data_IF_208570802369
#
_entry.id   IF_208570802369
#
_cell.length_a   1.000
_cell.length_b   1.000
_cell.length_c   1.000
_cell.angle_alpha   90.00
_cell.angle_beta   90.00
_cell.angle_gamma   90.00
#
_symmetry.space_group_name_H-M   'P 1'
#
loop_
_entity.id
_entity.type
_entity.pdbx_description
1 polymer ?
#
# COMPACT_ATOMS: atom_id res chain seq x y z
N UNK A 1 45.04 -17.02 15.29
CA UNK A 1 43.81 -17.29 15.44
C UNK A 1 42.94 -16.93 14.51
N UNK A 2 42.40 -17.81 13.94
CA UNK A 2 41.52 -17.73 12.40
C UNK A 2 40.10 -17.85 13.35
N UNK A 3 39.22 -16.85 13.00
CA UNK A 3 37.94 -17.07 13.49
C UNK A 3 36.98 -17.22 12.34
N UNK A 4 36.45 -18.59 12.43
CA UNK A 4 35.36 -19.39 11.16
C UNK A 4 34.30 -18.78 11.42
N UNK A 5 33.63 -17.61 10.83
CA UNK A 5 32.52 -17.15 10.82
C UNK A 5 31.18 -18.10 9.97
N UNK A 6 30.70 -18.97 11.03
CA UNK A 6 29.08 -19.82 10.29
C UNK A 6 28.46 -18.92 10.03
N UNK A 7 28.21 -19.13 8.49
CA UNK A 7 26.39 -18.52 8.41
C UNK A 7 25.63 -19.56 8.29
N UNK A 8 24.90 -19.58 8.90
CA UNK A 8 23.63 -19.67 9.53
C UNK A 8 22.30 -19.21 8.36
N UNK A 9 22.17 -20.12 7.44
CA UNK A 9 21.33 -19.89 6.27
C UNK A 9 20.12 -20.46 6.54
N UNK A 10 18.96 -20.05 7.83
CA UNK A 10 17.99 -20.69 8.65
C UNK A 10 17.11 -19.45 8.70
N UNK A 11 16.52 -18.90 7.87
CA UNK A 11 15.61 -17.75 7.80
C UNK A 11 14.32 -17.51 7.08
N UNK A 12 14.61 -18.12 5.41
CA UNK A 12 13.49 -17.71 4.94
C UNK A 12 12.50 -18.60 4.63
N UNK A 13 12.35 -19.62 5.01
CA UNK A 13 11.22 -20.61 5.07
C UNK A 13 10.12 -20.83 6.08
N UNK A 14 10.73 -20.11 7.53
CA UNK A 14 9.73 -19.68 8.33
C UNK A 14 8.80 -18.62 8.10
N UNK A 15 9.33 -17.50 7.31
CA UNK A 15 8.29 -16.23 7.26
C UNK A 15 7.47 -16.67 6.19
N UNK A 16 7.11 -17.30 5.52
CA UNK A 16 6.17 -17.94 4.65
C UNK A 16 4.93 -18.52 4.96
N UNK A 17 5.39 -19.23 6.26
CA UNK A 17 4.25 -20.29 6.82
C UNK A 17 4.09 -19.38 7.95
N UNK A 18 4.87 -18.39 8.51
CA UNK A 18 3.83 -16.88 9.62
C UNK A 18 2.75 -16.19 8.46
N UNK A 19 3.10 -16.19 7.45
CA UNK A 19 2.21 -15.17 7.03
C UNK A 19 0.85 -16.32 6.01
N UNK A 20 1.22 -17.01 5.97
CA UNK A 20 -0.43 -17.63 5.71
C UNK A 20 -0.66 -18.01 6.82
N UNK A 21 -0.55 -18.05 8.03
CA UNK A 21 -1.51 -18.40 9.32
C UNK A 21 -2.15 -16.51 10.06
N UNK A 22 -1.53 -15.41 9.70
CA UNK A 22 -1.63 -14.42 9.65
C UNK A 22 -2.99 -13.78 8.52
N UNK A 23 -3.12 -14.21 7.49
CA UNK A 23 -3.85 -14.35 6.81
C UNK A 23 -5.33 -15.08 6.71
N UNK A 24 -5.04 -16.43 7.26
CA UNK A 24 -6.23 -17.15 7.75
C UNK A 24 -6.75 -16.95 8.72
N UNK A 25 -6.23 -16.52 10.03
CA UNK A 25 -6.71 -15.90 11.42
C UNK A 25 -7.94 -14.52 10.84
N UNK A 26 -6.76 -13.54 10.29
CA UNK A 26 -8.03 -12.01 9.78
C UNK A 26 -8.99 -12.64 8.98
N UNK A 27 -8.69 -13.38 8.09
CA UNK A 27 -9.93 -14.05 7.13
C UNK A 27 -11.16 -14.79 8.38
N UNK A 28 -10.70 -15.76 9.30
CA UNK A 28 -11.45 -15.94 10.26
C UNK A 28 -12.57 -15.04 11.31
N UNK A 29 -11.56 -13.89 12.08
CA UNK A 29 -12.25 -12.70 12.65
C UNK A 29 -13.10 -12.12 11.53
N UNK A 30 -13.23 -12.15 10.50
CA UNK A 30 -14.17 -11.67 9.57
C UNK A 30 -15.34 -12.60 8.89
N UNK A 31 -14.89 -13.95 9.18
CA UNK A 31 -15.99 -14.71 9.01
C UNK A 31 -17.17 -14.82 10.14
N UNK A 32 -16.73 -14.66 11.42
CA UNK A 32 -17.59 -15.03 12.62
C UNK A 32 -18.33 -14.08 12.69
N UNK A 33 -18.59 -12.94 12.46
CA UNK A 33 -19.24 -12.18 12.60
C UNK A 33 -20.92 -11.71 11.43
N UNK A 34 -20.68 -12.94 10.92
CA UNK A 34 -22.21 -13.06 9.78
C UNK A 34 -22.99 -13.49 10.47
N UNK A 35 -23.06 -13.75 11.52
CA UNK A 35 -24.56 -14.90 11.89
C UNK A 35 -25.57 -13.52 12.40
N UNK A 36 -25.52 -12.81 12.09
CA UNK A 36 -27.23 -11.64 12.64
C UNK A 36 -27.05 -10.58 11.36
N UNK A 37 -28.59 -10.47 10.70
CA UNK A 37 -29.11 -9.78 9.75
C UNK A 37 -29.00 -8.17 9.74
N UNK A 38 -27.58 -7.94 10.60
CA UNK A 38 -27.27 -6.25 10.41
C UNK A 38 -26.83 -5.88 8.96
N UNK A 39 -27.42 -4.54 8.66
CA UNK A 39 -27.40 -3.78 7.36
C UNK A 39 -25.61 -4.05 7.34
N UNK A 40 -25.29 -4.93 6.34
CA UNK A 40 -23.35 -4.99 6.02
C UNK A 40 -23.06 -3.18 5.93
N UNK A 41 -22.02 -3.01 7.09
CA UNK A 41 -21.45 -1.71 7.70
C UNK A 41 -20.44 -1.07 6.17
N UNK A 42 -20.41 0.50 6.23
CA UNK A 42 -19.65 0.44 4.86
C UNK A 42 -18.17 0.29 4.57
N UNK A 43 -17.48 0.37 6.43
CA UNK A 43 -16.33 -0.64 5.99
C UNK A 43 -16.31 -1.95 5.38
N UNK A 44 -17.21 -2.23 5.70
CA UNK A 44 -17.14 -3.86 5.23
C UNK A 44 -17.47 -4.31 3.84
N UNK A 45 -18.57 -3.15 3.44
CA UNK A 45 -18.54 -3.21 2.06
C UNK A 45 -17.69 -2.83 1.40
N UNK A 46 -16.57 -1.65 1.66
CA UNK A 46 -15.60 -1.82 0.62
C UNK A 46 -14.36 -2.87 1.32
N UNK A 47 -14.34 -3.48 1.99
CA UNK A 47 -13.47 -4.67 2.40
C UNK A 47 -14.17 -5.79 0.94
N UNK A 48 -14.74 -5.80 1.10
CA UNK A 48 -15.93 -6.87 -0.10
C UNK A 48 -15.11 -6.76 -1.42
N UNK A 49 -15.47 -5.62 -1.50
CA UNK A 49 -15.30 -4.72 -2.91
C UNK A 49 -13.99 -4.74 -2.95
N UNK A 50 -13.18 -4.69 -2.63
CA UNK A 50 -11.73 -4.82 -2.82
C UNK A 50 -10.99 -6.24 -3.23
N UNK A 51 -11.86 -6.97 -2.33
CA UNK A 51 -11.51 -8.39 -2.19
C UNK A 51 -10.68 -8.95 -3.21
N UNK A 52 -10.83 -9.23 -4.41
CA UNK A 52 -9.91 -9.70 -5.65
C UNK A 52 -8.67 -9.04 -6.20
N UNK A 53 -8.98 -7.32 -5.52
CA UNK A 53 -7.88 -6.21 -6.44
C UNK A 53 -6.63 -6.75 -5.62
N UNK A 54 -7.14 -6.49 -3.99
CA UNK A 54 -6.48 -7.12 -2.84
C UNK A 54 -5.77 -8.59 -2.96
N UNK A 55 -6.24 -9.27 -3.86
CA UNK A 55 -5.45 -10.93 -3.51
C UNK A 55 -4.54 -10.43 -4.72
N UNK A 56 -4.78 -9.87 -5.95
CA UNK A 56 -4.12 -9.14 -6.81
C UNK A 56 -2.77 -8.52 -6.57
N UNK A 57 -2.74 -7.84 -5.71
CA UNK A 57 -1.50 -6.96 -4.91
C UNK A 57 -1.27 -7.98 -3.96
N UNK A 58 -1.62 -8.54 -3.21
CA UNK A 58 -0.38 -9.41 -2.37
C UNK A 58 -0.16 -10.21 -3.53
N UNK A 59 -0.28 -10.96 -4.26
CA UNK A 59 0.82 -11.63 -4.80
C UNK A 59 1.88 -10.98 -5.44
N UNK A 60 1.62 -9.55 -6.31
CA UNK A 60 2.12 -8.46 -6.48
C UNK A 60 3.09 -7.96 -5.55
N UNK A 61 2.91 -8.16 -4.04
CA UNK A 61 3.40 -7.63 -3.10
C UNK A 61 4.29 -9.15 -3.03
N UNK A 62 4.21 -9.89 -2.73
CA UNK A 62 4.98 -11.06 -2.65
C UNK A 62 6.37 -11.10 -3.67
N UNK A 63 5.88 -10.75 -5.00
CA UNK A 63 6.90 -11.25 -6.06
C UNK A 63 7.86 -9.68 -5.26
N UNK A 64 7.47 -8.75 -5.39
CA UNK A 64 8.30 -7.50 -5.11
C UNK A 64 8.75 -8.00 -3.55
N UNK A 65 8.59 -8.57 -2.75
CA UNK A 65 9.42 -8.78 -1.29
C UNK A 65 10.47 -10.38 -2.02
N UNK A 66 10.02 -10.65 -2.74
CA UNK A 66 11.25 -12.40 -3.03
C UNK A 66 12.46 -11.03 -4.14
N UNK A 67 11.80 -9.85 -4.96
CA UNK A 67 12.14 -9.48 -5.66
C UNK A 67 13.67 -8.18 -5.47
N UNK A 68 13.09 -7.92 -4.01
CA UNK A 68 13.52 -7.03 -3.70
C UNK A 68 13.30 -5.62 -2.86
N UNK A 69 11.22 -5.72 -2.40
CA UNK A 69 11.43 -4.85 -1.83
C UNK A 69 11.93 -4.73 -0.31
N UNK A 70 12.26 -5.46 0.40
CA UNK A 70 12.72 -5.12 1.54
C UNK A 70 14.29 -6.06 1.57
N UNK A 71 14.98 -5.99 0.55
CA UNK A 71 16.79 -6.46 0.48
C UNK A 71 17.64 -5.23 -0.51
N UNK A 72 16.25 -4.19 -1.27
CA UNK A 72 17.11 -3.11 -2.23
C UNK A 72 16.58 -2.16 -1.97
N UNK A 73 17.54 -1.41 -1.42
CA UNK A 73 17.08 0.07 -0.49
C UNK A 73 16.35 0.84 -2.00
N UNK A 74 16.92 0.71 -3.02
CA UNK A 74 16.89 1.75 -4.24
C UNK A 74 15.33 1.01 -4.37
N UNK A 75 14.73 -0.46 -4.52
CA UNK A 75 13.29 -0.25 -4.45
C UNK A 75 12.55 0.03 -3.99
N UNK A 76 12.75 -0.01 -2.19
CA UNK A 76 12.30 0.03 -1.23
C UNK A 76 12.08 1.97 -1.38
N UNK A 77 12.97 2.51 -1.70
CA UNK A 77 12.80 4.32 -1.82
C UNK A 77 11.99 4.52 -2.66
N UNK A 78 11.88 4.14 -3.86
CA UNK A 78 11.08 4.12 -5.11
C UNK A 78 9.65 3.85 -4.84
N UNK A 79 9.17 3.00 -3.92
CA UNK A 79 7.41 2.67 -3.94
C UNK A 79 7.46 3.64 -2.46
N UNK A 80 8.38 4.24 -1.51
CA UNK A 80 7.63 4.59 -0.70
C UNK A 80 7.62 6.54 -1.07
N UNK A 81 8.12 6.83 -2.76
CA UNK A 81 8.05 8.01 -3.14
C UNK A 81 6.59 7.55 -4.02
N UNK A 82 6.31 6.90 -4.31
CA UNK A 82 5.13 6.57 -5.08
C UNK A 82 4.04 6.74 -4.28
N UNK A 83 3.47 6.18 -3.18
CA UNK A 83 2.85 5.80 -2.07
C UNK A 83 3.13 7.64 -1.32
N UNK A 84 3.98 8.12 -0.79
CA UNK A 84 3.91 9.50 -0.75
C UNK A 84 2.94 10.50 -1.10
N UNK A 85 3.14 10.19 -2.69
CA UNK A 85 2.71 11.16 -3.47
C UNK A 85 1.41 11.51 -4.08
N UNK A 86 0.86 9.98 -3.69
CA UNK A 86 -0.62 9.68 -3.79
C UNK A 86 -0.86 10.04 -2.46
N UNK A 87 -0.66 9.45 -1.44
CA UNK A 87 -0.87 9.68 0.28
C UNK A 87 -0.81 11.58 0.20
N UNK A 88 0.03 12.05 -0.02
CA UNK A 88 -0.06 13.43 -0.23
C UNK A 88 -1.30 13.96 -0.65
N UNK A 89 -1.01 13.98 -2.12
CA UNK A 89 -2.30 14.55 -3.25
C UNK A 89 -3.50 14.34 -2.11
N UNK A 90 -3.89 13.64 -1.81
CA UNK A 90 -5.39 12.89 -0.96
C UNK A 90 -5.16 13.90 0.05
N UNK A 91 -4.36 14.13 1.17
CA UNK A 91 -4.32 14.72 2.34
C UNK A 91 -4.49 16.18 2.05
N UNK A 92 -3.73 16.63 0.68
CA UNK A 92 -3.95 18.17 0.43
C UNK A 92 -5.58 18.12 0.12
N UNK A 93 -6.07 17.53 -0.86
CA UNK A 93 -7.45 17.50 -1.41
C UNK A 93 -8.43 17.81 -0.25
N UNK A 94 -8.44 16.59 0.69
CA UNK A 94 -9.09 16.40 1.63
C UNK A 94 -8.94 17.89 2.57
N UNK A 95 -7.75 18.85 3.14
CA UNK A 95 -8.06 19.56 3.09
C UNK A 95 -8.39 21.35 2.82
N UNK A 96 -8.17 20.77 1.39
CA UNK A 96 -8.86 21.85 0.16
C UNK A 96 -10.34 22.19 0.21
N UNK A 97 -10.60 20.70 0.19
CA UNK A 97 -12.28 20.40 0.45
C UNK A 97 -13.12 20.98 1.44
N UNK A 98 -12.21 20.32 3.07
CA UNK A 98 -12.65 21.11 4.01
C UNK A 98 -13.11 22.23 3.84
N UNK A 99 -11.58 23.06 3.82
CA UNK A 99 -11.58 24.59 4.29
C UNK A 99 -12.59 25.08 2.88
N UNK A 100 -12.44 25.29 1.65
CA UNK A 100 -13.04 25.88 0.75
C UNK A 100 -14.68 25.52 1.02
N UNK A 101 -14.67 24.39 0.94
CA UNK A 101 -16.21 23.77 0.50
C UNK A 101 -16.91 23.28 1.55
N UNK A 102 -16.29 23.52 2.46
CA UNK A 102 -17.13 22.72 3.97
C UNK A 102 -17.56 21.44 4.20
N UNK A 103 -16.91 20.38 3.14
CA UNK A 103 -17.16 18.90 2.82
C UNK A 103 -16.91 17.81 4.19
N UNK A 104 -18.03 17.36 4.95
CA UNK A 104 -18.24 17.35 6.09
C UNK A 104 -17.78 15.82 6.23
N UNK A 105 -17.24 15.02 4.84
CA UNK A 105 -16.91 13.82 5.00
C UNK A 105 -15.69 13.61 5.28
N UNK A 106 -14.78 15.08 4.55
CA UNK A 106 -13.53 15.20 4.39
C UNK A 106 -13.12 15.93 6.15
N UNK A 107 -13.93 16.53 6.77
CA UNK A 107 -14.25 17.25 8.02
C UNK A 107 -13.83 15.41 9.30
N UNK A 108 -14.95 14.76 9.11
CA UNK A 108 -14.72 13.53 9.74
C UNK A 108 -13.36 12.34 10.09
N UNK A 109 -12.70 12.47 8.40
CA UNK A 109 -11.70 11.68 8.15
C UNK A 109 -10.58 12.46 8.72
N UNK A 110 -10.48 13.60 8.57
CA UNK A 110 -9.70 14.81 9.36
C UNK A 110 -9.70 14.74 10.79
N UNK A 111 -11.01 14.58 11.50
CA UNK A 111 -11.37 14.08 12.66
C UNK A 111 -10.17 13.10 13.73
N UNK A 112 -10.28 12.21 12.51
CA UNK A 112 -9.10 10.96 12.85
C UNK A 112 -7.50 11.03 13.56
N UNK A 113 -7.30 12.18 12.76
CA UNK A 113 -5.52 13.00 12.86
C UNK A 113 -4.89 12.43 12.52
N UNK A 114 -5.09 11.49 11.31
CA UNK A 114 -3.89 10.77 10.67
C UNK A 114 -3.20 12.02 9.56
N UNK A 115 -2.29 12.23 9.65
CA UNK A 115 -1.39 12.45 8.89
C UNK A 115 -0.11 11.87 8.63
N UNK A 116 0.10 10.95 7.19
CA UNK A 116 0.96 10.55 6.76
C UNK A 116 1.80 10.97 5.78
N UNK A 117 1.81 11.82 4.99
CA UNK A 117 2.85 12.57 4.29
C UNK A 117 3.56 12.87 4.97
N UNK A 118 3.55 14.07 5.71
CA UNK A 118 4.80 14.09 6.83
C UNK A 118 5.58 13.26 7.56
N UNK A 119 5.22 11.47 7.48
CA UNK A 119 5.79 10.59 7.92
C UNK A 119 6.81 10.25 7.19
N UNK A 120 6.09 9.73 6.06
CA UNK A 120 6.45 9.77 4.67
C UNK A 120 8.01 10.49 3.89
N UNK A 121 7.49 11.93 4.41
CA UNK A 121 8.41 13.05 4.14
C UNK A 121 9.92 12.62 4.62
N UNK A 122 9.49 12.10 5.85
CA UNK A 122 11.05 12.45 6.75
C UNK A 122 11.36 10.65 6.13
N UNK A 123 11.10 9.86 6.07
CA UNK A 123 11.69 8.43 5.71
C UNK A 123 11.83 8.84 4.48
N UNK A 124 11.65 9.47 3.17
CA UNK A 124 12.13 9.96 1.70
C UNK A 124 13.58 10.74 2.23
N UNK A 125 13.46 12.19 2.94
CA UNK A 125 14.69 12.79 3.37
C UNK A 125 15.83 11.85 3.73
N UNK A 126 15.42 11.40 4.58
CA UNK A 126 16.79 10.18 4.94
C UNK A 126 17.12 9.02 3.76
N UNK A 127 16.01 8.97 3.31
CA UNK A 127 16.47 7.47 2.51
C UNK A 127 17.31 8.06 0.94
N UNK A 128 17.22 9.41 0.94
CA UNK A 128 17.89 10.07 -0.52
C UNK A 128 18.75 11.17 0.12
N UNK A 129 19.03 11.19 1.55
CA UNK A 129 20.46 12.12 2.37
C UNK A 129 19.85 13.75 1.30
N UNK A 130 19.05 13.76 1.92
CA UNK A 130 18.15 15.24 1.49
C UNK A 130 18.82 15.86 2.88
N UNK A 131 20.07 17.26 2.50
CA UNK A 131 20.10 17.67 3.85
C UNK A 131 19.27 18.50 4.65
N UNK A 132 19.23 18.69 5.94
CA UNK A 132 17.94 19.71 6.63
C UNK A 132 18.88 20.94 6.86
N UNK A 133 19.80 21.30 6.11
CA UNK A 133 20.74 22.91 5.86
C UNK A 133 19.74 23.05 5.69
N UNK A 134 18.31 23.77 5.95
CA UNK A 134 17.57 24.82 5.72
C UNK A 134 16.76 25.54 4.73
N UNK A 135 17.38 25.58 3.60
CA UNK A 135 17.22 26.62 2.87
C UNK A 135 16.76 25.83 1.39
N UNK A 136 16.94 24.42 1.10
CA UNK A 136 16.19 24.04 -0.17
C UNK A 136 15.78 22.58 -0.37
N UNK A 137 15.59 21.83 1.29
CA UNK A 137 15.04 20.52 1.74
C UNK A 137 13.57 20.62 0.84
N UNK A 138 12.95 21.58 0.82
CA UNK A 138 11.38 21.27 0.28
C UNK A 138 11.42 20.53 -1.29
N UNK A 139 12.28 22.20 -2.07
CA UNK A 139 12.59 22.20 -3.26
C UNK A 139 13.39 20.40 -3.78
N UNK A 140 14.25 19.92 -2.96
CA UNK A 140 15.13 19.26 -3.19
C UNK A 140 14.01 17.62 -2.99
N UNK A 141 12.72 17.88 -2.18
CA UNK A 141 12.05 16.81 -1.87
C UNK A 141 11.23 16.76 -3.12
N UNK A 142 10.75 17.98 -3.54
CA UNK A 142 9.74 18.09 -4.82
C UNK A 142 10.71 17.21 -5.92
N UNK A 143 12.06 17.77 -6.26
CA UNK A 143 12.63 17.25 -7.52
C UNK A 143 12.66 15.79 -7.50
N UNK A 144 13.00 15.45 -6.22
CA UNK A 144 13.01 13.95 -6.05
C UNK A 144 11.67 13.08 -6.33
N UNK A 145 10.78 13.39 -6.00
CA UNK A 145 9.25 13.28 -6.33
C UNK A 145 9.51 12.93 -7.80
N UNK A 146 9.13 14.18 -8.40
CA UNK A 146 9.14 14.39 -9.95
C UNK A 146 9.99 13.24 -10.59
N UNK A 147 11.73 13.13 -10.65
CA UNK A 147 12.31 12.05 -10.85
C UNK A 147 12.12 10.86 -10.65
N UNK A 148 10.98 10.42 -9.95
CA UNK A 148 10.84 9.17 -9.67
C UNK A 148 9.34 8.93 -10.64
N UNK A 149 8.47 10.34 -10.54
CA UNK A 149 7.45 10.06 -11.27
C UNK A 149 7.69 10.27 -12.97
N UNK A 150 8.75 10.63 -13.01
CA UNK A 150 9.04 10.49 -14.54
C UNK A 150 9.21 9.15 -14.89
N UNK A 151 9.74 8.21 -14.15
CA UNK A 151 10.15 7.08 -14.74
C UNK A 151 9.14 6.21 -14.22
N UNK A 152 7.98 6.01 -13.63
CA UNK A 152 6.91 5.85 -13.59
C UNK A 152 5.76 5.47 -14.58
N UNK A 153 5.01 4.20 -14.42
CA UNK A 153 3.74 4.16 -15.67
C UNK A 153 2.90 5.25 -15.62
N UNK A 154 2.59 5.15 -16.82
CA UNK A 154 1.14 6.24 -16.66
C UNK A 154 0.26 6.04 -16.13
N UNK A 155 -0.06 4.56 -15.31
CA UNK A 155 -1.21 3.74 -14.83
C UNK A 155 -1.02 4.75 -13.12
N UNK A 156 0.26 4.90 -13.23
CA UNK A 156 0.31 5.42 -11.82
C UNK A 156 0.33 7.15 -11.69
N UNK A 157 1.44 7.82 -12.65
CA UNK A 157 0.69 9.12 -12.47
C UNK A 157 -0.74 9.46 -12.90
N UNK A 158 -1.34 8.36 -13.96
CA UNK A 158 -3.08 8.95 -13.88
C UNK A 158 -3.59 8.90 -12.60
N UNK A 159 -3.45 7.48 -12.06
CA UNK A 159 -3.81 7.56 -10.61
C UNK A 159 -3.64 8.77 -9.53
N UNK A 160 -2.18 9.28 -9.26
CA UNK A 160 -2.16 10.11 -8.41
C UNK A 160 -2.94 11.31 -8.84
N UNK A 161 -2.60 11.77 -10.22
CA UNK A 161 -3.68 12.81 -11.04
C UNK A 161 -5.62 12.84 -10.53
N UNK A 162 -5.82 11.63 -10.23
CA UNK A 162 -6.95 11.63 -10.50
C UNK A 162 -7.68 11.60 -9.29
N UNK A 163 -6.70 11.47 -8.08
CA UNK A 163 -6.51 11.51 -6.50
C UNK A 163 -6.81 13.20 -6.46
N UNK A 164 -5.94 14.10 -7.39
CA UNK A 164 -5.17 15.19 -7.22
C UNK A 164 -6.91 15.94 -7.77
N UNK A 165 -7.61 15.58 -8.73
CA UNK A 165 -8.94 15.78 -9.27
C UNK A 165 -9.94 15.49 -8.16
N UNK A 166 -9.93 14.49 -7.79
CA UNK A 166 -11.18 14.23 -6.70
C UNK A 166 -11.97 15.44 -6.12
N UNK A 167 -13.69 15.68 -6.30
CA UNK A 167 -14.27 17.39 -6.33
C UNK A 167 -15.46 16.57 -4.90
N UNK A 168 -15.24 15.48 -4.00
CA UNK A 168 -15.85 15.39 -3.29
C UNK A 168 -15.11 14.76 -1.84
N UNK A 169 -15.48 14.59 -0.55
CA UNK A 169 -15.14 13.74 0.54
C UNK A 169 -15.69 12.64 0.11
N UNK A 170 -16.67 12.18 0.06
CA UNK A 170 -17.32 10.30 -0.88
C UNK A 170 -16.26 10.10 -1.48
N UNK A 171 -15.70 10.79 -2.72
CA UNK A 171 -14.38 10.21 -3.71
C UNK A 171 -12.91 10.03 -2.66
N UNK A 172 -13.12 10.77 -1.55
CA UNK A 172 -11.88 10.71 -0.96
C UNK A 172 -12.26 10.01 0.19
N UNK A 173 -12.61 9.34 0.51
CA UNK A 173 -12.94 8.41 1.40
C UNK A 173 -12.68 6.96 0.67
N UNK A 174 -13.04 6.82 -0.12
CA UNK A 174 -12.50 5.67 -1.36
C UNK A 174 -11.14 5.63 -1.27
N UNK A 175 -10.34 6.17 -1.81
CA UNK A 175 -9.00 6.71 -1.45
C UNK A 175 -8.35 6.27 -0.04
N UNK A 176 -8.98 7.37 0.83
CA UNK A 176 -8.39 6.95 2.50
C UNK A 176 -8.56 5.45 2.93
N UNK A 177 -9.89 4.69 2.47
CA UNK A 177 -9.74 3.49 2.89
C UNK A 177 -8.43 2.95 1.96
N UNK A 178 -8.00 2.77 1.00
CA UNK A 178 -7.01 1.96 0.65
C UNK A 178 -5.77 2.65 0.84
N UNK A 179 -5.29 4.03 1.29
CA UNK A 179 -4.03 4.11 1.39
C UNK A 179 -3.81 4.51 2.62
N UNK A 180 -4.67 5.17 4.01
CA UNK A 180 -4.63 5.01 5.40
C UNK A 180 -4.96 3.78 5.56
N UNK A 181 -5.81 2.61 4.71
CA UNK A 181 -6.51 1.46 5.72
C UNK A 181 -5.45 0.27 5.12
N UNK A 182 -4.08 0.10 4.63
CA UNK A 182 -3.55 -0.43 4.08
C UNK A 182 -2.67 -0.09 5.60
N UNK A 183 -2.03 1.14 5.88
CA UNK A 183 -1.18 1.28 6.86
C UNK A 183 -1.83 0.66 8.17
N UNK A 184 -2.90 1.53 8.62
CA UNK A 184 -3.61 0.49 9.87
C UNK A 184 -4.02 -0.39 9.99
N UNK A 185 -4.59 -0.87 9.48
CA UNK A 185 -5.01 -2.09 9.03
C UNK A 185 -4.39 -3.49 9.11
N UNK A 186 -3.26 -2.98 7.61
CA UNK A 186 -2.73 -3.95 6.70
C UNK A 186 -1.94 -4.02 7.55
N UNK A 187 -0.54 -4.59 6.42
CA UNK A 187 0.96 -4.58 7.21
C UNK A 187 1.82 -4.31 7.52
N UNK A 188 1.20 -2.84 7.89
CA UNK A 188 2.26 -2.17 8.58
C UNK A 188 3.04 -2.22 10.11
N UNK A 189 3.07 -3.45 10.43
CA UNK A 189 3.17 -4.10 11.47
C UNK A 189 4.37 -5.30 11.22
N UNK A 190 3.54 -6.10 10.06
CA UNK A 190 5.21 -6.53 9.23
C UNK A 190 5.85 -6.07 8.60
N UNK A 191 5.67 -4.76 7.96
CA UNK A 191 6.95 -4.14 7.06
C UNK A 191 7.72 -3.36 8.31
N UNK A 192 7.23 -3.07 9.49
CA UNK A 192 8.66 -2.36 10.10
C UNK A 192 10.16 -2.88 10.42
N UNK A 193 9.82 -4.01 10.97
CA UNK A 193 11.01 -5.01 11.06
C UNK A 193 12.38 -5.19 9.88
N UNK A 194 11.73 -5.25 8.80
CA UNK A 194 11.72 -5.20 7.53
C UNK A 194 12.78 -4.10 7.17
N UNK A 195 11.80 -2.80 7.48
CA UNK A 195 12.33 -1.67 7.20
C UNK A 195 13.53 -1.03 8.02
N UNK A 196 13.33 -1.40 8.86
CA UNK A 196 14.16 -1.08 10.00
C UNK A 196 15.38 -2.11 9.70
N UNK A 197 15.78 -3.38 9.26
CA UNK A 197 17.02 -4.02 9.00
C UNK A 197 17.51 -3.41 7.80
N UNK A 198 16.66 -3.25 6.53
CA UNK A 198 17.28 -2.40 5.56
C UNK A 198 17.59 -1.39 5.34
N UNK A 199 16.73 -0.42 5.91
CA UNK A 199 17.28 1.49 5.68
C UNK A 199 17.36 1.83 7.30
N UNK A 200 18.27 0.92 7.75
CA UNK A 200 17.71 1.56 9.81
C UNK A 200 16.96 2.37 10.12
N UNK A 201 16.79 2.51 12.06
CA UNK A 201 15.58 3.05 12.88
C UNK A 201 15.65 4.38 12.21
N UNK A 202 16.29 5.18 11.97
CA UNK A 202 15.68 7.14 11.08
C UNK A 202 14.96 6.78 9.55
N UNK A 203 14.88 5.86 9.01
CA UNK A 203 14.52 5.81 7.77
C UNK A 203 12.58 4.85 8.10
N UNK A 204 12.39 4.67 9.33
CA UNK A 204 11.08 4.29 9.92
C UNK A 204 10.08 5.21 10.65
N UNK A 205 10.05 6.25 10.31
CA UNK A 205 8.92 7.30 10.92
C UNK A 205 7.36 6.67 10.58
N UNK A 206 7.35 6.31 9.18
CA UNK A 206 6.19 6.06 8.70
C UNK A 206 5.17 4.97 9.53
N UNK A 207 6.34 3.95 9.66
CA UNK A 207 5.90 2.58 9.93
C UNK A 207 5.78 2.47 12.01
N UNK A 208 6.33 2.92 12.57
CA UNK A 208 7.12 3.50 13.91
C UNK A 208 6.11 4.26 14.18
N UNK A 209 5.46 5.40 13.13
CA UNK A 209 4.28 6.06 14.03
C UNK A 209 2.49 5.28 13.62
N UNK A 210 2.56 4.33 12.60
CA UNK A 210 1.48 3.21 12.47
C UNK A 210 1.55 2.12 13.35
N UNK A 211 2.88 1.78 13.77
CA UNK A 211 2.71 0.64 14.83
C UNK A 211 2.72 0.87 16.07
N UNK A 212 3.08 2.12 16.46
CA UNK A 212 3.45 2.88 17.90
C UNK A 212 2.10 2.85 18.71
N UNK A 213 1.99 2.91 20.50
CA UNK A 213 1.05 2.98 21.20
C UNK A 213 -0.42 2.91 20.66
N UNK A 214 -1.52 2.40 21.03
CA UNK A 214 -3.07 2.85 20.35
C UNK A 214 -2.90 2.34 18.98
N UNK A 215 -2.34 1.45 18.74
CA UNK A 215 -2.47 0.61 17.23
C UNK A 215 -3.70 0.69 17.04
N UNK A 216 -4.12 -1.00 17.87
CA UNK A 216 -5.73 -0.73 18.56
C UNK A 216 -6.69 -0.35 18.29
N UNK A 217 -6.61 0.90 19.12
CA UNK A 217 -7.84 2.34 18.80
C UNK A 217 -7.44 2.64 17.68
N UNK A 218 -7.03 3.10 17.44
CA UNK A 218 -6.60 3.66 15.83
C UNK A 218 -7.28 2.67 14.84
N UNK A 219 -7.12 1.38 14.84
CA UNK A 219 -8.05 0.47 13.92
C UNK A 219 -9.54 0.69 13.91
N UNK A 220 -9.98 0.44 15.38
CA UNK A 220 -11.33 0.62 15.71
C UNK A 220 -11.64 1.73 15.24
N UNK A 221 -10.68 2.85 15.86
CA UNK A 221 -11.86 4.32 15.63
C UNK A 221 -11.90 4.62 14.05
N UNK A 222 -10.89 3.93 13.31
CA UNK A 222 -10.96 3.83 11.42
C UNK A 222 -12.10 3.39 10.94
N UNK A 223 -12.44 1.94 11.69
CA UNK A 223 -13.70 1.16 11.11
C UNK A 223 -14.78 1.65 11.86
N UNK A 224 -14.61 2.56 12.94
CA UNK A 224 -16.08 2.92 13.52
C UNK A 224 -16.49 4.29 12.31
N UNK A 225 -15.36 5.14 12.09
CA UNK A 225 -15.58 6.21 11.54
C UNK A 225 -16.14 5.98 10.11
N UNK A 226 -15.26 5.11 9.11
CA UNK A 226 -15.87 4.83 7.97
C UNK A 226 -17.55 3.83 8.04
N UNK A 227 -17.88 3.31 9.20
CA UNK A 227 -19.42 2.86 9.80
C UNK A 227 -20.44 3.94 9.86
N UNK A 228 -19.88 5.52 10.58
CA UNK A 228 -20.60 6.13 10.23
C UNK A 228 -20.71 6.93 9.39
N UNK A 229 -20.45 7.12 8.77
CA UNK A 229 -20.19 7.74 6.88
C UNK A 229 -21.73 7.92 6.88
N UNK A 230 -22.17 6.90 6.78
CA UNK A 230 -23.31 6.59 5.91
C UNK A 230 -24.63 6.32 7.34
N UNK A 231 -24.76 6.23 8.40
CA UNK A 231 -25.57 6.46 9.53
C UNK A 231 -26.56 7.70 9.98
N UNK A 232 -25.34 9.06 9.73
CA UNK A 232 -25.86 10.04 10.00
C UNK A 232 -27.03 10.89 9.44
N UNK A 233 -27.17 10.50 8.27
CA UNK A 233 -28.61 10.63 7.58
C UNK A 233 -29.49 9.97 8.10
N UNK A 234 -29.94 8.91 8.66
CA UNK A 234 -30.79 7.76 9.19
C UNK A 234 -31.24 8.73 10.32
N UNK A 235 -31.13 9.34 10.88
CA UNK A 235 -31.24 10.11 12.43
C UNK A 235 -31.78 11.48 11.97
N UNK A 236 -31.50 12.05 11.28
CA UNK A 236 -32.10 13.30 10.61
C UNK A 236 -33.56 13.04 9.65
N UNK A 237 -33.62 12.04 8.99
CA UNK A 237 -35.21 11.74 8.25
C UNK A 237 -36.02 11.48 8.71
N UNK A 238 -36.43 10.83 10.42
CA UNK A 238 -37.92 10.93 11.40
C UNK A 238 -38.65 12.02 11.12
N UNK A 239 -38.28 13.52 10.20
CA UNK A 239 -39.18 14.34 9.90
C UNK A 239 -39.34 15.00 8.37
N UNK A 240 -38.60 14.02 7.60
CA UNK A 240 -38.97 14.48 6.09
C UNK A 240 -39.62 13.61 4.94
N UNK A 241 -40.71 13.59 4.51
CA UNK A 241 -41.68 13.15 3.56
C UNK A 241 -40.55 11.95 2.77
N UNK A 242 -40.95 10.98 2.75
CA UNK A 242 -40.56 9.41 1.96
C UNK A 242 -40.39 9.03 0.11
N UNK A 243 -39.47 10.30 0.09
CA UNK A 243 -39.06 10.83 -1.63
C UNK A 243 -37.62 10.35 -1.21
N UNK A 244 -36.73 10.80 -0.37
CA UNK A 244 -34.77 10.72 -0.41
C UNK A 244 -34.44 9.77 -0.19
N UNK A 245 -34.59 8.19 -0.20
CA UNK A 245 -34.17 6.93 -0.77
C UNK A 245 -33.06 6.93 -0.92
N UNK A 246 -32.99 7.80 -2.28
CA UNK A 246 -31.94 7.26 -3.11
C UNK A 246 -30.83 8.00 -3.17
N UNK A 247 -30.60 9.58 -2.58
CA UNK A 247 -28.77 9.86 -2.22
C UNK A 247 -28.30 9.07 -1.02
N UNK A 248 -28.68 8.66 -0.01
CA UNK A 248 -27.71 7.68 0.86
C UNK A 248 -26.98 6.77 0.10
N UNK A 249 -27.68 5.67 -0.82
CA UNK A 249 -27.60 4.62 -1.51
C UNK A 249 -26.38 5.31 -2.68
N UNK A 250 -26.41 6.41 -3.11
CA UNK A 250 -25.44 7.01 -3.76
C UNK A 250 -24.20 7.38 -3.25
N UNK A 251 -24.34 7.75 -2.22
CA UNK A 251 -23.17 7.75 -1.48
C UNK A 251 -22.29 6.55 -1.11
N UNK A 252 -23.27 5.68 -0.67
CA UNK A 252 -22.37 4.37 -0.21
C UNK A 252 -21.92 3.94 -1.47
N UNK A 253 -22.74 3.67 -2.44
CA UNK A 253 -22.22 3.38 -3.94
C UNK A 253 -20.62 3.47 -4.59
N UNK A 254 -20.53 5.07 -4.05
CA UNK A 254 -19.83 5.94 -4.76
C UNK A 254 -18.69 5.31 -3.72
N UNK A 255 -18.66 5.82 -2.71
CA UNK A 255 -17.54 4.93 -1.65
C UNK A 255 -16.87 4.03 -2.00
N UNK A 256 -17.74 2.66 -1.91
CA UNK A 256 -17.53 1.78 -2.46
C UNK A 256 -16.56 1.42 -3.83
N UNK A 257 -17.29 1.70 -4.95
CA UNK A 257 -16.40 2.05 -6.20
C UNK A 257 -15.45 2.64 -6.35
N UNK A 258 -15.48 3.76 -5.28
CA UNK A 258 -13.87 4.57 -5.95
C UNK A 258 -12.88 3.56 -4.70
N UNK A 259 -13.00 2.57 -3.90
CA UNK A 259 -12.45 2.03 -3.09
C UNK A 259 -11.66 0.60 -3.92
N UNK A 260 -12.97 0.27 -5.10
CA UNK A 260 -12.23 -0.65 -6.04
C UNK A 260 -11.24 0.25 -7.12
N UNK A 261 -11.12 1.06 -7.60
CA UNK A 261 -10.43 1.83 -8.41
C UNK A 261 -9.48 2.64 -7.75
N UNK A 262 -9.34 2.97 -6.57
CA UNK A 262 -8.21 3.40 -5.69
C UNK A 262 -7.35 2.14 -5.32
N UNK A 263 -7.69 1.03 -5.10
CA UNK A 263 -7.24 -0.48 -5.27
C UNK A 263 -6.46 -0.81 -6.32
N UNK A 264 -7.14 -0.45 -7.35
CA UNK A 264 -6.38 -0.88 -8.82
C UNK A 264 -5.20 0.49 -8.87
N UNK A 265 -5.77 1.81 -8.92
CA UNK A 265 -4.13 2.55 -8.71
C UNK A 265 -3.12 2.37 -7.75
N UNK A 266 -3.64 1.77 -6.24
CA UNK A 266 -2.58 1.44 -5.71
C UNK A 266 -1.77 0.15 -6.22
N UNK A 267 -2.11 -0.62 -7.20
CA UNK A 267 -1.62 -1.63 -7.90
C UNK A 267 -0.44 -1.03 -9.19
N UNK A 268 -0.98 -0.02 -9.42
CA UNK A 268 -0.37 0.78 -10.41
C UNK A 268 0.94 1.48 -9.91
N UNK A 269 0.75 1.70 -8.47
CA UNK A 269 1.93 2.52 -7.95
C UNK A 269 3.13 1.40 -7.65
N UNK A 270 2.73 -0.18 -7.01
CA UNK A 270 3.50 -1.09 -6.83
C UNK A 270 3.80 -1.76 -8.50
N UNK A 271 3.51 -1.52 -9.42
CA UNK A 271 3.82 -2.24 -10.78
C UNK A 271 4.69 -1.00 -11.52
N UNK A 272 4.69 -0.24 -10.61
CA UNK A 272 5.59 1.18 -12.10
C UNK A 272 7.28 0.64 -11.19
N UNK A 273 7.22 0.44 -9.97
CA UNK A 273 8.82 -0.34 -9.44
C UNK A 273 9.42 -1.50 -10.65
N UNK A 274 10.69 -0.50 -10.93
CA UNK A 274 11.40 -1.68 -12.10
C UNK A 274 12.35 -2.23 -10.91
N UNK A 275 12.28 -3.88 -11.19
CA UNK A 275 12.88 -4.39 -9.91
C UNK A 275 13.72 -5.08 -11.19
N UNK A 276 14.64 -5.34 -11.16
CA UNK A 276 16.01 -5.74 -11.46
C UNK A 276 16.47 -6.66 -10.47
N UNK A 277 16.42 -7.90 -9.65
CA UNK A 277 16.95 -8.91 -8.61
C UNK A 277 18.11 -9.32 -9.48
N UNK A 278 18.75 -9.12 -8.69
CA UNK A 278 20.34 -9.10 -9.25
C UNK A 278 20.33 -11.03 -9.14
N UNK A 279 19.77 -11.90 -8.22
CA UNK A 279 19.72 -13.45 -8.40
C UNK A 279 18.79 -13.78 -10.05
N UNK A 280 18.10 -12.94 -10.37
CA UNK A 280 17.48 -13.62 -11.72
C UNK A 280 18.45 -13.70 -12.97
N UNK A 281 20.22 -13.05 -12.84
CA UNK A 281 20.63 -13.19 -14.25
C UNK A 281 21.45 -14.51 -13.20
N UNK A 282 21.43 -14.84 -12.33
CA UNK A 282 21.94 -16.75 -11.67
C UNK A 282 21.45 -17.24 -11.78
N UNK A 283 19.81 -17.20 -12.06
CA UNK A 283 18.76 -18.30 -11.97
C UNK A 283 18.78 -18.48 -13.71
N UNK A 284 19.06 -17.58 -14.41
CA UNK A 284 19.01 -17.17 -16.11
C UNK A 284 20.09 -17.88 -16.51
N UNK A 285 21.48 -17.75 -15.83
CA UNK A 285 22.71 -18.47 -16.54
C UNK A 285 22.95 -19.87 -16.28
N UNK A 286 22.31 -20.53 -14.78
CA UNK A 286 22.04 -21.72 -14.70
C UNK A 286 21.27 -22.68 -15.36
N UNK A 287 19.75 -21.74 -15.72
CA UNK A 287 19.41 -22.34 -16.63
C UNK A 287 19.80 -22.97 -17.73
N UNK A 288 20.39 -21.70 -18.25
CA UNK A 288 21.17 -21.70 -19.57
C UNK A 288 22.03 -22.57 -19.57
N UNK A 289 23.41 -23.02 -18.58
CA UNK A 289 24.35 -23.74 -18.13
C UNK A 289 23.29 -25.60 -18.58
N UNK A 290 22.45 -25.66 -17.76
CA UNK A 290 21.61 -27.22 -17.91
C UNK A 290 21.37 -27.24 -19.16
N UNK A 291 20.61 -26.57 -19.84
CA UNK A 291 19.77 -26.86 -21.09
C UNK A 291 21.14 -27.06 -22.18
N UNK A 292 22.06 -26.22 -22.32
CA UNK A 292 23.11 -26.85 -22.92
C UNK A 292 23.58 -27.98 -22.79
N UNK A 293 24.08 -27.74 -21.33
CA UNK A 293 24.32 -29.50 -20.97
C UNK A 293 23.66 -30.53 -21.37
N UNK A 294 21.84 -30.08 -21.26
CA UNK A 294 21.21 -31.28 -21.47
C UNK A 294 21.28 -31.79 -23.06
N UNK A 295 20.87 -30.78 -24.04
CA UNK A 295 20.97 -30.52 -25.78
C UNK A 295 22.72 -31.41 -26.04
N UNK A 296 23.75 -30.74 -24.97
CA UNK A 296 24.74 -31.51 -25.89
C UNK A 296 24.70 -33.20 -25.22
N UNK A 297 23.72 -33.57 -24.16
CA UNK A 297 24.08 -35.36 -24.15
C UNK A 297 22.64 -36.10 -24.72
N UNK A 298 22.11 -35.02 -25.41
CA UNK A 298 20.64 -35.70 -26.50
C UNK A 298 21.65 -35.88 -27.73
N UNK A 299 22.30 -34.90 -28.19
CA UNK A 299 22.77 -34.57 -29.79
C UNK A 299 23.31 -35.89 -30.15
N UNK A 300 23.20 -36.50 -31.70
CA UNK A 300 23.80 -37.00 -32.04
C UNK A 300 25.33 -37.17 -32.05
N UNK A 301 26.14 -38.54 -32.10
CA UNK A 301 27.15 -38.86 -31.81
C UNK A 301 28.21 -37.61 -33.40
N UNK A 302 27.58 -37.74 -33.94
CA UNK A 302 27.76 -37.28 -35.36
C UNK A 302 27.78 -35.88 -35.17
N UNK A 303 27.10 -35.13 -34.18
CA UNK A 303 27.65 -33.84 -34.40
C UNK A 303 28.14 -33.46 -33.30
N UNK A 304 28.54 -34.21 -32.08
CA UNK A 304 29.35 -33.92 -31.13
C UNK A 304 30.12 -33.69 -31.33
N UNK A 305 31.01 -34.22 -32.99
CA UNK A 305 32.66 -33.90 -33.04
C UNK A 305 32.56 -32.77 -33.86
N UNK A 306 31.43 -32.39 -34.09
CA UNK A 306 31.86 -30.84 -35.53
C UNK A 306 31.79 -29.70 -34.68
N UNK A 307 31.40 -29.00 -33.28
CA UNK A 307 31.71 -28.66 -32.03
C UNK A 307 32.57 -28.34 -31.65
#
# INVERSE_FOLDING_TARGET
MKSTATIETTTVVDSAESEGKSEAQEAAIFDKTTEKGEEEGLFRACMKSIRNAHKSANRLRSVLVVSGLFTDVKVYREVIVLFYAATNAMETRMLALKDDEGDEICDKLLSLGYRFAPQYEKDIKTLYNLDDDGNNTNADLKLTVEKVLLKSTDGAKAYIETIENMSSGTELAGAAFCLWGALIIGGGAMAMPRVQSLCGKDACHLFRDVTGPGRSERKTKFIQMFDSLTKDEKNNDEKKDTNNDDGNSFKFDRIVTTCQECMKGNNELMTSVKINPWWLKYIVSTAVATVSVVAFYYLPKSQRERT
#
